data_IF_819642959324
#
_entry.id   IF_819642959324
#
_cell.length_a   1.000
_cell.length_b   1.000
_cell.length_c   1.000
_cell.angle_alpha   90.00
_cell.angle_beta   90.00
_cell.angle_gamma   90.00
#
_symmetry.space_group_name_H-M   'P 1'
#
loop_
_entity.id
_entity.type
_entity.pdbx_description
1 polymer ?
#
# COMPACT_ATOMS: atom_id res chain seq x y z
N UNK A 1 19.03 -5.64 5.38
CA UNK A 1 18.13 -6.26 4.72
C UNK A 1 17.22 -5.32 4.05
N UNK A 2 16.47 -5.95 2.82
CA UNK A 2 15.71 -5.16 2.28
C UNK A 2 14.08 -5.73 2.48
N UNK A 3 14.19 -6.92 1.59
CA UNK A 3 13.24 -7.75 1.45
C UNK A 3 13.22 -9.12 1.72
N UNK A 4 12.47 -10.52 1.52
CA UNK A 4 12.76 -11.49 1.21
C UNK A 4 12.65 -11.78 -0.51
N UNK A 5 13.22 -12.59 -0.64
CA UNK A 5 12.91 -12.62 -2.44
C UNK A 5 13.78 -14.16 -2.86
N UNK A 6 13.07 -14.85 -4.11
CA UNK A 6 13.59 -15.89 -4.51
C UNK A 6 14.23 -15.84 -5.61
N UNK A 7 15.25 -16.94 -5.45
CA UNK A 7 16.20 -16.81 -6.84
C UNK A 7 15.68 -16.64 -8.28
N UNK A 8 14.38 -16.89 -8.38
CA UNK A 8 13.71 -16.56 -9.86
C UNK A 8 13.22 -15.13 -9.84
N UNK A 9 13.53 -14.28 -8.65
CA UNK A 9 12.53 -13.20 -9.03
C UNK A 9 13.28 -11.90 -9.59
N UNK A 10 12.91 -10.84 -10.19
CA UNK A 10 13.44 -9.84 -10.48
C UNK A 10 13.22 -8.75 -9.53
N UNK A 11 14.40 -8.17 -9.66
CA UNK A 11 14.90 -7.03 -8.37
C UNK A 11 15.43 -5.18 -9.36
N UNK A 12 13.81 -4.63 -8.77
CA UNK A 12 13.35 -3.02 -9.31
C UNK A 12 14.48 -2.19 -8.65
N UNK A 13 15.60 -1.21 -9.33
CA UNK A 13 15.91 -0.57 -8.86
C UNK A 13 16.24 1.04 -8.97
N UNK A 14 16.17 2.08 -8.43
CA UNK A 14 16.19 3.35 -8.71
C UNK A 14 17.23 3.92 -8.01
N UNK A 15 17.80 4.95 -9.17
CA UNK A 15 19.01 6.10 -8.73
C UNK A 15 18.16 7.38 -8.22
N UNK A 16 19.41 7.74 -7.66
CA UNK A 16 19.28 9.85 -7.46
C UNK A 16 19.22 10.34 -8.67
N UNK A 17 20.07 9.95 -9.49
CA UNK A 17 20.20 10.60 -10.58
C UNK A 17 19.04 10.36 -11.92
N UNK A 18 17.92 9.53 -10.71
CA UNK A 18 16.65 9.56 -11.85
C UNK A 18 16.80 8.31 -12.36
N UNK A 19 17.91 6.94 -12.92
CA UNK A 19 17.38 6.16 -13.70
C UNK A 19 17.45 4.89 -13.06
N UNK A 20 16.79 4.08 -13.19
CA UNK A 20 16.00 2.93 -12.69
C UNK A 20 16.49 1.61 -13.72
N UNK A 21 16.18 0.39 -13.43
CA UNK A 21 16.92 -0.67 -14.03
C UNK A 21 16.38 -2.06 -13.20
N UNK A 22 16.31 -2.99 -14.21
CA UNK A 22 15.70 -4.34 -13.53
C UNK A 22 17.09 -5.55 -13.54
N UNK A 23 16.75 -5.88 -12.36
CA UNK A 23 17.71 -7.18 -12.45
C UNK A 23 17.55 -8.32 -11.87
N UNK A 24 18.24 -9.57 -12.70
CA UNK A 24 18.17 -11.27 -11.42
C UNK A 24 18.38 -10.93 -10.65
N UNK A 25 17.82 -11.83 -9.36
CA UNK A 25 18.36 -12.22 -8.06
C UNK A 25 19.74 -12.98 -8.28
N UNK A 26 20.59 -12.67 -7.60
CA UNK A 26 21.67 -13.66 -7.94
C UNK A 26 23.00 -13.41 -6.33
N UNK A 27 23.15 -14.42 -5.83
CA UNK A 27 24.55 -14.52 -4.79
C UNK A 27 25.26 -12.68 -4.31
N UNK A 28 25.65 -12.33 -5.41
CA UNK A 28 26.49 -11.27 -5.19
C UNK A 28 26.22 -10.26 -7.05
N UNK A 29 25.67 -9.57 -7.20
CA UNK A 29 25.49 -8.33 -8.23
C UNK A 29 25.81 -7.21 -8.09
N UNK A 30 26.85 -6.60 -8.88
CA UNK A 30 27.10 -5.03 -8.67
C UNK A 30 25.87 -4.29 -9.13
N UNK A 31 25.11 -3.30 -8.62
CA UNK A 31 24.00 -2.44 -9.08
C UNK A 31 24.34 -1.50 -9.23
N UNK A 32 25.47 -0.39 -9.13
CA UNK A 32 26.03 0.85 -9.20
C UNK A 32 25.84 1.67 -7.95
N UNK A 33 26.19 2.88 -7.88
CA UNK A 33 26.23 3.74 -6.52
C UNK A 33 24.90 4.39 -6.57
N UNK A 34 24.55 5.15 -5.49
CA UNK A 34 23.47 6.54 -5.39
C UNK A 34 22.35 5.51 -5.73
N UNK A 35 21.51 4.37 -5.43
CA UNK A 35 20.78 3.87 -5.16
C UNK A 35 19.81 4.50 -3.94
N UNK A 36 18.59 4.59 -4.54
CA UNK A 36 17.65 5.31 -3.25
C UNK A 36 16.64 4.28 -3.22
N UNK A 37 16.00 3.13 -4.18
CA UNK A 37 15.45 2.41 -3.97
C UNK A 37 15.44 1.01 -4.35
N UNK A 38 15.14 -0.22 -3.61
CA UNK A 38 15.30 -1.17 -4.14
C UNK A 38 14.00 -2.09 -3.74
N UNK A 39 13.53 -2.98 -4.46
CA UNK A 39 12.70 -4.19 -4.33
C UNK A 39 12.15 -4.73 -4.94
N UNK A 40 11.56 -6.06 -4.94
CA UNK A 40 11.20 -7.41 -5.98
C UNK A 40 10.22 -7.23 -7.25
N UNK A 41 10.38 -6.50 -8.04
CA UNK A 41 9.99 -6.33 -9.15
C UNK A 41 8.72 -7.74 -9.73
N UNK A 42 7.65 -7.29 -9.69
CA UNK A 42 6.24 -7.58 -9.88
C UNK A 42 6.58 -7.54 -11.45
N UNK A 43 5.92 -8.31 -12.16
CA UNK A 43 6.14 -7.98 -13.81
C UNK A 43 3.99 -7.76 -13.88
N UNK A 44 3.93 -7.05 -14.73
CA UNK A 44 2.15 -6.52 -14.65
C UNK A 44 1.54 -6.37 -13.63
N UNK A 45 2.49 -5.40 -12.33
CA UNK A 45 1.54 -5.07 -10.99
C UNK A 45 1.65 -3.79 -11.56
N UNK A 46 0.36 -3.17 -11.87
CA UNK A 46 -0.58 -1.73 -12.07
C UNK A 46 -0.63 -1.34 -10.95
N UNK A 47 -1.14 -2.04 -9.62
CA UNK A 47 -0.95 -1.08 -8.10
C UNK A 47 0.09 -0.72 -7.58
N UNK A 48 1.32 -0.84 -7.72
CA UNK A 48 2.64 -0.43 -7.35
C UNK A 48 2.61 0.97 -7.93
N UNK A 49 2.34 1.91 -7.14
CA UNK A 49 2.73 3.47 -8.08
C UNK A 49 3.73 4.06 -7.05
N UNK A 50 5.06 4.96 -7.86
CA UNK A 50 6.23 5.32 -7.67
C UNK A 50 5.75 6.37 -7.47
N UNK A 51 5.78 7.59 -6.16
CA UNK A 51 5.68 8.85 -5.88
C UNK A 51 6.90 9.25 -6.05
N UNK A 52 7.31 10.25 -7.07
CA UNK A 52 8.43 10.97 -6.99
C UNK A 52 8.80 12.44 -7.53
N UNK A 53 9.47 12.98 -6.82
CA UNK A 53 9.86 14.74 -6.96
C UNK A 53 11.17 14.64 -7.19
N UNK A 54 11.33 15.00 -8.20
CA UNK A 54 12.98 15.34 -9.47
C UNK A 54 13.33 16.50 -9.43
N UNK A 55 14.22 17.61 -9.46
CA UNK A 55 14.48 18.30 -10.43
C UNK A 55 15.04 17.75 -11.85
N UNK A 56 14.47 18.92 -12.69
CA UNK A 56 15.10 18.48 -13.82
C UNK A 56 16.44 19.27 -14.32
N UNK A 57 17.89 18.89 -14.05
CA UNK A 57 19.09 19.32 -14.69
C UNK A 57 19.50 20.24 -12.95
N UNK A 58 20.82 20.31 -13.70
CA UNK A 58 21.42 21.11 -12.12
C UNK A 58 20.99 22.19 -11.51
N UNK A 59 20.11 23.10 -12.58
CA UNK A 59 19.14 24.24 -11.41
C UNK A 59 18.05 24.35 -11.88
N UNK A 60 17.89 23.36 -13.06
CA UNK A 60 15.68 23.22 -13.58
C UNK A 60 15.01 23.39 -12.38
N UNK A 61 14.03 23.55 -13.00
CA UNK A 61 12.41 23.20 -12.37
C UNK A 61 12.21 21.63 -11.75
N UNK A 62 11.54 21.75 -10.76
CA UNK A 62 11.13 20.61 -10.04
C UNK A 62 9.52 19.99 -10.20
N UNK A 63 9.62 19.21 -10.58
CA UNK A 63 8.57 17.83 -10.65
C UNK A 63 7.99 17.48 -9.86
N UNK A 64 6.78 16.90 -9.97
CA UNK A 64 6.09 15.93 -9.08
C UNK A 64 5.59 14.89 -9.93
N UNK A 65 6.28 13.52 -10.09
CA UNK A 65 5.21 12.45 -10.75
C UNK A 65 4.91 11.04 -9.85
N UNK A 66 3.65 10.76 -10.80
CA UNK A 66 3.16 9.40 -10.09
C UNK A 66 2.87 8.34 -11.45
N UNK A 67 3.62 7.27 -10.94
CA UNK A 67 3.29 6.00 -12.18
C UNK A 67 4.07 5.06 -11.67
N UNK A 68 3.56 3.57 -12.58
CA UNK A 68 4.28 2.65 -12.14
C UNK A 68 5.05 2.01 -13.63
N UNK A 69 5.46 0.84 -12.77
CA UNK A 69 6.29 -0.03 -14.17
C UNK A 69 6.13 -1.05 -13.96
N UNK A 70 4.93 -1.60 -15.17
CA UNK A 70 4.44 -2.79 -15.71
C UNK A 70 5.10 -3.95 -16.21
N UNK A 71 5.99 -3.40 -17.22
CA UNK A 71 6.87 -4.62 -18.21
C UNK A 71 7.93 -3.67 -18.22
N UNK A 72 8.92 -3.91 -18.51
CA UNK A 72 10.56 -3.69 -18.32
C UNK A 72 11.51 -4.62 -19.51
N UNK A 73 12.50 -3.99 -20.07
CA UNK A 73 13.81 -5.24 -20.24
C UNK A 73 14.95 -5.38 -19.35
N UNK A 74 14.91 -6.52 -18.67
CA UNK A 74 16.30 -6.87 -17.89
C UNK A 74 17.54 -6.29 -18.11
N UNK A 75 18.20 -5.48 -17.32
CA UNK A 75 19.74 -4.91 -17.51
C UNK A 75 19.31 -3.82 -18.58
N UNK A 76 18.34 -3.57 -18.84
CA UNK A 76 18.07 -2.18 -19.60
C UNK A 76 18.01 -0.82 -18.86
N UNK A 77 18.86 -0.21 -18.88
CA UNK A 77 18.83 1.40 -18.18
C UNK A 77 17.46 1.81 -18.51
N UNK A 78 16.72 2.59 -17.97
CA UNK A 78 15.50 3.36 -18.18
C UNK A 78 16.02 4.81 -17.29
N UNK A 79 15.20 6.10 -17.72
CA UNK A 79 14.89 7.14 -17.18
C UNK A 79 13.69 7.51 -16.37
N UNK A 80 13.64 7.76 -15.03
CA UNK A 80 12.30 8.17 -15.02
C UNK A 80 11.83 9.85 -14.71
N UNK A 81 13.08 10.64 -15.05
CA UNK A 81 13.28 12.53 -15.47
C UNK A 81 13.28 12.23 -16.46
N UNK A 82 13.32 14.27 -17.09
CA UNK A 82 13.28 14.12 -18.24
C UNK A 82 14.21 14.02 -19.38
N UNK A 83 15.27 13.48 -18.87
CA UNK A 83 16.84 12.46 -19.33
C UNK A 83 17.68 14.41 -19.32
N UNK A 84 16.93 15.32 -18.39
CA UNK A 84 18.42 16.74 -18.81
C UNK A 84 19.71 16.32 -18.23
N UNK A 85 20.42 16.30 -18.43
CA UNK A 85 21.63 15.87 -17.70
C UNK A 85 21.56 16.78 -16.36
N UNK A 86 22.11 15.85 -15.08
CA UNK A 86 22.46 16.53 -13.47
C UNK A 86 20.76 16.29 -13.17
N UNK A 87 20.09 15.36 -13.83
CA UNK A 87 18.76 15.70 -12.37
C UNK A 87 18.96 14.85 -11.60
N UNK A 88 18.37 15.10 -10.34
CA UNK A 88 17.93 14.70 -9.19
C UNK A 88 17.16 13.89 -8.57
N UNK A 89 16.62 12.92 -8.11
CA UNK A 89 15.35 12.75 -7.28
C UNK A 89 15.45 13.10 -6.05
N UNK A 90 14.88 14.02 -5.55
CA UNK A 90 14.65 14.46 -4.20
C UNK A 90 13.59 14.00 -3.33
N UNK A 91 12.63 13.38 -3.68
CA UNK A 91 12.14 12.30 -3.15
C UNK A 91 11.52 11.14 -4.15
N UNK A 92 11.02 10.10 -3.33
CA UNK A 92 11.07 8.73 -4.08
C UNK A 92 9.95 7.93 -2.67
N UNK A 93 9.36 6.99 -3.19
CA UNK A 93 8.39 6.55 -2.08
C UNK A 93 7.98 5.38 -3.43
N UNK A 94 7.67 4.04 -2.88
CA UNK A 94 7.08 3.16 -3.45
C UNK A 94 5.74 2.71 -3.05
N UNK A 95 4.55 2.87 -3.70
CA UNK A 95 2.99 2.66 -2.82
C UNK A 95 2.72 1.09 -3.25
N UNK A 96 2.47 0.33 -2.90
CA UNK A 96 2.04 -1.17 -2.98
C UNK A 96 0.35 -0.92 -3.80
N UNK A 97 -0.23 0.07 -3.09
CA UNK A 97 -1.55 0.49 -3.50
C UNK A 97 -2.01 1.64 -3.81
N UNK A 98 -1.01 1.96 -4.35
CA UNK A 98 -1.74 3.57 -4.98
C UNK A 98 -1.70 4.89 -3.66
N UNK A 99 -1.08 4.64 -2.83
CA UNK A 99 -1.28 5.74 -1.65
C UNK A 99 -0.80 6.67 -2.22
N UNK A 100 -1.36 7.56 -2.00
CA UNK A 100 -1.25 9.31 -1.93
C UNK A 100 -0.72 9.52 -0.23
N UNK A 101 0.67 10.32 -0.78
CA UNK A 101 1.44 11.16 0.19
C UNK A 101 1.07 12.62 0.73
N UNK A 102 1.39 12.91 1.53
CA UNK A 102 1.50 14.24 1.28
C UNK A 102 2.76 14.69 2.09
N UNK A 103 3.94 15.56 1.01
CA UNK A 103 5.10 15.78 1.56
C UNK A 103 5.06 17.39 1.70
N UNK A 104 5.84 18.02 2.31
CA UNK A 104 6.71 18.96 2.93
C UNK A 104 7.79 18.98 1.72
N UNK A 105 7.63 20.56 1.13
CA UNK A 105 8.66 20.97 0.22
C UNK A 105 9.55 21.95 1.22
N UNK A 106 10.53 22.28 1.47
CA UNK A 106 11.28 23.29 1.93
C UNK A 106 11.86 23.91 0.85
N UNK A 107 11.58 25.36 1.19
CA UNK A 107 12.79 26.08 -0.33
C UNK A 107 13.85 26.60 0.61
N UNK A 108 14.96 27.01 -0.71
CA UNK A 108 16.31 27.36 0.07
C UNK A 108 15.93 28.81 0.62
N UNK A 109 16.27 29.35 1.72
CA UNK A 109 16.24 30.47 1.77
C UNK A 109 17.11 31.55 0.66
N UNK A 110 15.79 32.92 0.70
CA UNK A 110 15.97 33.80 -0.39
C UNK A 110 17.01 34.22 0.28
N UNK A 111 18.11 34.97 0.11
CA UNK A 111 19.42 36.01 0.55
C UNK A 111 18.80 37.17 0.48
N UNK A 112 17.59 37.80 -0.34
CA UNK A 112 17.40 39.20 0.13
C UNK A 112 16.05 39.07 0.95
N UNK A 113 15.29 38.27 1.90
CA UNK A 113 14.29 38.41 2.50
C UNK A 113 14.76 37.82 3.74
N UNK A 114 14.43 38.71 4.78
CA UNK A 114 14.94 38.39 5.58
C UNK A 114 14.05 36.73 6.36
N UNK A 115 14.80 35.93 7.12
CA UNK A 115 14.41 34.02 7.35
C UNK A 115 13.34 34.05 7.33
N UNK A 116 12.68 33.50 6.46
CA UNK A 116 11.37 32.99 6.74
C UNK A 116 11.76 31.29 5.97
N UNK A 117 11.55 30.46 6.38
CA UNK A 117 11.65 29.35 6.18
C UNK A 117 10.53 28.70 5.41
N UNK A 118 10.45 29.12 3.81
CA UNK A 118 9.49 28.94 3.12
C UNK A 118 8.75 27.33 2.71
N UNK A 119 8.09 27.04 3.16
CA UNK A 119 7.58 25.84 2.75
C UNK A 119 5.94 25.60 2.21
N UNK A 120 6.08 25.00 1.28
CA UNK A 120 4.44 24.26 0.82
C UNK A 120 4.73 22.89 1.00
N UNK A 121 3.35 22.66 1.23
CA UNK A 121 2.80 20.95 1.38
C UNK A 121 2.33 20.58 -0.51
N UNK A 122 2.27 19.64 -0.15
CA UNK A 122 1.71 18.69 -1.60
C UNK A 122 1.30 17.51 -1.63
N UNK A 123 0.05 17.06 -1.73
CA UNK A 123 -0.70 15.55 -1.81
C UNK A 123 -0.63 15.23 -2.50
N UNK A 124 -0.01 14.21 -3.24
CA UNK A 124 0.12 13.37 -4.63
C UNK A 124 -1.18 12.51 -4.99
N UNK A 125 -2.32 13.09 -4.16
CA UNK A 125 -3.60 12.64 -4.68
C UNK A 125 -4.17 13.75 -5.54
N UNK A 126 -3.19 14.59 -5.81
CA UNK A 126 -3.58 15.92 -7.16
C UNK A 126 -2.67 15.33 -7.93
N UNK A 127 -2.22 14.60 -7.96
CA UNK A 127 -1.15 14.02 -9.09
C UNK A 127 -1.62 12.94 -9.90
N UNK A 128 -1.72 13.26 -11.26
CA UNK A 128 -2.73 11.75 -12.06
C UNK A 128 -1.31 11.47 -12.18
N UNK A 129 -1.78 9.55 -12.37
CA UNK A 129 -0.93 8.33 -12.48
C UNK A 129 -0.89 8.66 -14.04
N UNK A 130 0.63 8.44 -14.67
CA UNK A 130 0.65 8.84 -15.87
C UNK A 130 1.56 7.57 -16.07
N UNK A 131 1.78 7.60 -17.24
CA UNK A 131 3.42 6.45 -17.93
C UNK A 131 4.34 7.23 -17.28
N UNK A 132 5.14 6.03 -17.46
CA UNK A 132 6.72 6.56 -17.20
C UNK A 132 7.43 7.27 -17.55
N UNK A 133 7.40 7.89 -18.78
CA UNK A 133 8.08 8.49 -19.30
C UNK A 133 7.40 9.89 -19.69
N UNK A 134 6.51 10.37 -19.20
CA UNK A 134 5.95 11.57 -18.52
C UNK A 134 6.61 12.33 -17.48
N UNK A 135 6.83 13.49 -18.11
CA UNK A 135 7.31 14.34 -17.20
C UNK A 135 6.96 14.79 -16.22
N UNK A 136 5.83 14.73 -15.50
CA UNK A 136 4.92 15.02 -14.28
C UNK A 136 4.45 16.65 -14.27
N UNK A 137 4.14 16.83 -13.33
CA UNK A 137 3.81 17.71 -12.71
C UNK A 137 4.42 19.25 -12.42
N UNK A 138 4.26 20.36 -12.86
CA UNK A 138 5.16 20.75 -12.33
C UNK A 138 4.89 21.68 -10.80
N UNK A 139 6.48 21.58 -9.58
CA UNK A 139 5.88 21.41 -8.55
C UNK A 139 6.74 23.18 -8.28
N UNK A 140 7.55 23.69 -8.66
CA UNK A 140 8.13 25.08 -8.54
C UNK A 140 9.34 25.06 -9.41
N UNK A 141 9.63 26.38 -9.44
CA UNK A 141 10.95 26.81 -10.71
C UNK A 141 11.84 27.29 -8.99
N UNK A 142 11.39 27.76 -7.89
CA UNK A 142 12.44 27.77 -6.81
C UNK A 142 13.17 27.17 -6.38
N UNK A 143 14.58 27.58 -6.11
CA UNK A 143 15.40 26.53 -5.37
C UNK A 143 14.95 25.74 -4.35
N UNK A 144 14.95 24.32 -4.23
CA UNK A 144 14.24 23.35 -2.96
C UNK A 144 15.47 22.93 -2.04
N UNK A 145 15.30 23.17 -0.95
CA UNK A 145 16.64 22.76 0.02
C UNK A 145 16.37 21.03 0.24
N UNK A 146 14.90 20.88 0.47
CA UNK A 146 14.72 19.36 0.90
C UNK A 146 13.25 19.09 0.89
N UNK A 147 12.97 17.70 0.77
CA UNK A 147 11.44 17.35 0.45
C UNK A 147 11.82 16.32 1.52
N UNK A 148 10.55 15.86 2.16
CA UNK A 148 10.11 15.18 3.59
C UNK A 148 8.81 14.81 3.44
N UNK A 149 8.28 13.13 3.29
CA UNK A 149 7.21 12.29 3.98
C UNK A 149 6.53 13.86 4.95
N UNK A 150 5.39 14.12 5.35
CA UNK A 150 4.57 14.95 6.01
C UNK A 150 3.43 13.86 6.75
N UNK A 151 3.07 13.57 5.86
CA UNK A 151 1.79 12.39 6.21
C UNK A 151 2.15 11.14 4.83
N UNK A 152 1.23 9.87 5.15
CA UNK A 152 0.70 8.95 4.54
C UNK A 152 -0.85 9.34 4.56
N UNK A 153 -0.85 9.01 2.84
CA UNK A 153 -2.39 9.01 2.58
C UNK A 153 -3.19 7.75 2.12
N UNK A 154 -4.39 7.68 1.66
CA UNK A 154 -4.96 6.53 1.45
C UNK A 154 -4.52 6.21 -0.10
N UNK A 155 -4.92 5.22 -0.65
CA UNK A 155 -5.23 4.37 -2.08
C UNK A 155 -5.83 5.70 -3.03
N UNK A 156 -5.12 5.59 -3.94
CA UNK A 156 -5.89 6.55 -5.28
C UNK A 156 -6.29 5.78 -6.13
N UNK A 157 -6.53 4.47 -6.17
CA UNK A 157 -6.94 3.47 -6.80
C UNK A 157 -8.26 2.85 -6.57
N UNK A 158 -9.01 2.12 -7.38
CA UNK A 158 -10.12 1.65 -7.18
C UNK A 158 -10.19 0.70 -6.04
N UNK A 159 -10.93 0.25 -5.56
CA UNK A 159 -11.18 -1.03 -4.91
C UNK A 159 -10.62 -2.24 -5.11
N UNK A 160 -9.62 -2.89 -4.39
CA UNK A 160 -8.99 -4.22 -4.83
C UNK A 160 -10.27 -5.17 -4.04
N UNK A 161 -10.62 -6.25 -5.08
CA UNK A 161 -10.74 -8.03 -5.07
C UNK A 161 -10.15 -8.50 -4.46
N UNK A 162 -10.96 -8.85 -3.30
CA UNK A 162 -10.12 -10.00 -1.80
C UNK A 162 -10.95 -11.47 -1.86
N UNK A 163 -9.63 -12.59 -2.21
CA UNK A 163 -10.38 -13.97 -1.76
C UNK A 163 -9.70 -14.59 -0.95
N UNK A 164 -10.63 -15.55 -0.04
CA UNK A 164 -10.20 -15.93 1.06
C UNK A 164 -10.00 -17.54 0.53
N UNK A 165 -8.61 -18.02 0.53
CA UNK A 165 -8.26 -19.68 0.54
C UNK A 165 -8.52 -20.15 1.82
N UNK A 166 -9.09 -21.49 1.72
CA UNK A 166 -9.93 -22.17 3.00
C UNK A 166 -8.32 -23.17 3.20
N UNK A 167 -7.85 -23.55 2.20
CA UNK A 167 -6.81 -24.75 2.24
C UNK A 167 -5.46 -23.96 3.31
N UNK A 168 -5.17 -22.95 2.62
CA UNK A 168 -3.99 -22.09 3.28
C UNK A 168 -4.19 -21.52 4.81
N UNK A 169 -5.37 -20.83 4.59
CA UNK A 169 -5.87 -20.14 5.85
C UNK A 169 -5.76 -18.08 6.03
N UNK A 170 -5.33 -18.16 4.06
CA UNK A 170 -4.94 -16.77 4.20
C UNK A 170 -5.93 -16.02 3.27
N UNK A 171 -5.84 -14.64 3.08
CA UNK A 171 -6.46 -13.81 2.06
C UNK A 171 -5.54 -13.91 0.86
N UNK A 172 -5.70 -13.53 -0.51
CA UNK A 172 -4.97 -13.37 -1.94
C UNK A 172 -5.49 -12.29 -3.13
N UNK A 173 -5.08 -11.89 -3.48
CA UNK A 173 -5.50 -11.30 -4.28
C UNK A 173 -5.26 -11.61 -6.14
N UNK A 174 -5.27 -13.05 -6.12
CA UNK A 174 -4.52 -13.48 -7.12
C UNK A 174 -5.89 -14.82 -7.47
N UNK A 175 -7.26 -14.25 -7.16
CA UNK A 175 -8.28 -15.19 -7.50
C UNK A 175 -8.72 -16.87 -7.10
N UNK A 176 -7.67 -16.98 -5.62
CA UNK A 176 -8.01 -18.22 -5.38
C UNK A 176 -8.60 -18.48 -4.02
N UNK A 177 -9.77 -19.50 -4.17
CA UNK A 177 -10.55 -19.75 -3.27
C UNK A 177 -12.16 -18.48 -2.91
N UNK A 178 -12.49 -18.58 -2.30
CA UNK A 178 -13.31 -17.33 -1.83
C UNK A 178 -13.40 -16.22 -2.21
N UNK A 179 -14.18 -15.49 -3.32
CA UNK A 179 -14.33 -13.90 -3.52
C UNK A 179 -15.38 -13.43 -2.10
N UNK A 180 -14.20 -12.70 -1.32
CA UNK A 180 -14.95 -11.63 -0.12
C UNK A 180 -15.82 -10.70 -0.80
N UNK A 181 -15.13 -10.13 -1.60
CA UNK A 181 -15.91 -8.17 -2.77
C UNK A 181 -14.75 -7.79 -2.66
N UNK A 182 -14.63 -6.45 -2.99
CA UNK A 182 -14.01 -5.20 -3.41
C UNK A 182 -13.62 -4.63 -2.14
N UNK A 183 -12.84 -4.28 -1.89
CA UNK A 183 -11.63 -3.66 -1.17
C UNK A 183 -11.26 -2.35 -0.98
N UNK A 184 -11.94 -1.10 -0.01
CA UNK A 184 -11.21 -0.14 -0.80
C UNK A 184 -10.16 -0.28 0.71
N UNK A 185 -9.52 1.17 1.08
CA UNK A 185 -8.65 1.52 2.40
C UNK A 185 -9.72 2.06 2.88
N UNK A 186 -9.01 1.10 3.75
CA UNK A 186 -9.55 1.32 5.47
C UNK A 186 -10.99 0.25 5.64
N UNK A 187 -11.56 -0.28 4.69
CA UNK A 187 -12.32 -1.60 4.93
C UNK A 187 -11.56 -2.77 5.75
N UNK A 188 -12.65 -3.36 6.22
CA UNK A 188 -11.90 -4.84 7.22
C UNK A 188 -12.50 -5.92 6.63
N UNK A 189 -11.89 -7.01 7.25
CA UNK A 189 -12.31 -8.35 6.88
C UNK A 189 -13.19 -8.86 8.48
N UNK A 190 -14.32 -9.13 8.55
CA UNK A 190 -14.99 -9.84 9.65
C UNK A 190 -15.17 -11.45 9.33
N UNK A 191 -14.57 -11.70 10.76
CA UNK A 191 -14.34 -13.30 11.13
C UNK A 191 -15.15 -13.97 12.03
N UNK A 192 -15.70 -14.98 11.90
CA UNK A 192 -16.51 -15.37 12.90
C UNK A 192 -16.37 -16.75 13.18
N UNK A 193 -16.03 -17.07 14.31
CA UNK A 193 -15.49 -18.25 14.87
C UNK A 193 -17.00 -19.44 15.30
N UNK A 194 -16.32 -21.00 15.56
CA UNK A 194 -17.44 -21.75 15.96
C UNK A 194 -17.32 -21.70 16.99
N UNK A 195 -16.71 -20.80 17.84
CA UNK A 195 -16.15 -20.46 19.57
C UNK A 195 -17.68 -19.19 19.64
N UNK A 196 -18.48 -18.91 18.68
CA UNK A 196 -19.07 -17.62 19.13
C UNK A 196 -18.93 -16.40 19.34
N UNK A 197 -17.46 -16.65 19.02
CA UNK A 197 -16.96 -15.04 19.16
C UNK A 197 -16.74 -14.51 17.35
N UNK A 198 -16.31 -13.02 17.45
CA UNK A 198 -16.28 -12.24 16.23
C UNK A 198 -14.91 -11.79 16.34
N UNK A 199 -13.97 -11.09 15.63
CA UNK A 199 -12.88 -10.19 15.14
C UNK A 199 -13.37 -9.81 13.89
N UNK A 200 -12.57 -8.07 13.55
CA UNK A 200 -12.11 -8.10 12.46
C UNK A 200 -10.60 -7.65 12.50
N UNK A 201 -9.93 -8.06 10.82
CA UNK A 201 -8.81 -7.79 10.38
C UNK A 201 -8.84 -6.86 9.12
N UNK A 202 -7.59 -6.18 9.08
CA UNK A 202 -7.52 -5.36 7.79
C UNK A 202 -7.32 -6.61 6.56
N UNK A 203 -6.77 -6.16 5.33
CA UNK A 203 -6.78 -7.36 4.47
C UNK A 203 -5.42 -7.31 3.81
N UNK A 204 -4.64 -7.42 5.07
CA UNK A 204 -3.29 -8.25 4.32
C UNK A 204 -2.88 -9.77 4.41
N UNK A 205 -2.57 -10.10 2.99
CA UNK A 205 -2.08 -11.48 2.81
C UNK A 205 -1.47 -12.02 3.76
N UNK A 206 -0.54 -11.34 4.48
CA UNK A 206 0.10 -11.75 5.45
C UNK A 206 -0.67 -12.47 6.80
N UNK A 207 -1.74 -12.13 7.00
CA UNK A 207 -2.20 -12.71 7.67
C UNK A 207 -3.29 -14.14 7.85
N UNK A 208 -2.55 -14.42 8.81
CA UNK A 208 -3.49 -15.69 9.22
C UNK A 208 -4.27 -15.74 9.77
N UNK A 209 -5.42 -17.20 9.35
CA UNK A 209 -6.66 -16.88 10.06
C UNK A 209 -6.88 -18.30 10.57
N UNK A 210 -7.81 -18.18 11.66
CA UNK A 210 -7.90 -19.67 12.62
C UNK A 210 -8.29 -20.62 11.77
N UNK A 211 -8.43 -22.21 12.47
CA UNK A 211 -8.93 -23.21 11.65
C UNK A 211 -10.69 -22.92 11.89
N UNK A 212 -11.32 -22.53 12.92
CA UNK A 212 -12.44 -23.12 13.22
C UNK A 212 -13.21 -21.92 12.77
N UNK A 213 -12.80 -21.12 11.88
CA UNK A 213 -13.82 -20.62 11.30
C UNK A 213 -15.12 -20.83 10.92
N UNK A 214 -16.21 -20.27 11.07
CA UNK A 214 -17.53 -20.48 10.72
C UNK A 214 -18.25 -19.31 9.17
N UNK A 215 -17.52 -18.19 9.46
CA UNK A 215 -17.72 -16.72 8.53
C UNK A 215 -17.05 -16.07 8.40
N UNK A 216 -16.17 -16.08 7.21
CA UNK A 216 -15.60 -14.75 6.90
C UNK A 216 -16.00 -14.27 5.93
N UNK A 217 -16.15 -12.46 5.84
CA UNK A 217 -16.50 -11.73 4.66
C UNK A 217 -16.09 -10.28 5.04
N UNK A 218 -16.11 -9.43 4.23
CA UNK A 218 -16.40 -8.27 4.33
C UNK A 218 -17.47 -7.53 5.66
N UNK A 219 -16.60 -7.01 6.55
CA UNK A 219 -17.58 -6.50 7.24
C UNK A 219 -18.04 -5.69 6.86
N UNK A 220 -19.32 -4.90 7.54
CA UNK A 220 -20.03 -4.00 7.60
C UNK A 220 -20.69 -3.87 8.10
N UNK A 221 -20.91 -2.13 8.49
CA UNK A 221 -21.05 -1.45 10.24
C UNK A 221 -22.95 -1.85 10.45
N UNK A 222 -23.28 -1.67 9.18
CA UNK A 222 -25.25 -2.21 9.61
C UNK A 222 -25.69 -2.96 9.06
N UNK A 223 -25.04 -4.23 9.01
CA UNK A 223 -25.65 -5.65 8.80
C UNK A 223 -25.99 -6.03 10.07
N UNK A 224 -27.28 -6.75 9.85
CA UNK A 224 -27.49 -7.37 11.10
C UNK A 224 -27.53 -8.58 10.97
N UNK A 225 -27.26 -9.01 12.11
CA UNK A 225 -27.01 -10.27 12.20
C UNK A 225 -28.12 -11.17 12.88
N UNK A 226 -28.06 -12.27 12.91
CA UNK A 226 -29.37 -13.19 13.76
C UNK A 226 -28.75 -15.04 14.13
N UNK A 227 -28.75 -14.71 15.04
CA UNK A 227 -28.18 -16.10 15.64
C UNK A 227 -29.20 -17.08 16.80
N UNK A 228 -28.68 -18.23 16.86
CA UNK A 228 -29.64 -19.43 17.58
C UNK A 228 -28.75 -19.93 18.57
N UNK A 229 -28.32 -19.09 19.84
CA UNK A 229 -27.62 -19.71 20.77
C UNK A 229 -28.19 -20.85 21.84
N UNK A 230 -27.31 -21.60 21.66
CA UNK A 230 -28.00 -23.11 23.00
C UNK A 230 -27.42 -22.40 24.42
N UNK A 231 -27.99 -22.34 24.76
CA UNK A 231 -27.59 -21.57 26.57
C UNK A 231 -27.52 -22.53 27.27
N UNK A 232 -25.98 -23.41 27.93
CA UNK A 232 -26.11 -24.58 28.73
C UNK A 232 -26.07 -24.32 30.05
N UNK A 233 -25.56 -22.76 30.46
CA UNK A 233 -25.78 -22.40 32.04
C UNK A 233 -27.32 -22.53 32.21
N UNK A 234 -28.35 -21.99 31.48
CA UNK A 234 -29.89 -22.12 31.42
C UNK A 234 -30.96 -23.45 30.64
N UNK A 235 -30.36 -24.52 31.80
CA UNK A 235 -30.92 -25.56 31.18
C UNK A 235 -30.92 -26.30 29.55
N UNK A 236 -29.79 -25.66 28.70
CA UNK A 236 -30.23 -25.33 27.21
C UNK A 236 -31.23 -25.20 26.36
N UNK A 237 -31.98 -24.16 27.20
CA UNK A 237 -32.24 -23.17 26.04
C UNK A 237 -32.01 -22.74 25.20
N UNK A 238 -32.75 -22.62 23.95
CA UNK A 238 -32.73 -22.27 22.76
C UNK A 238 -32.84 -20.44 22.43
N UNK A 239 -32.70 -19.43 22.59
CA UNK A 239 -32.23 -17.99 22.44
C UNK A 239 -32.10 -17.60 20.85
N UNK A 240 -32.47 -16.55 20.22
CA UNK A 240 -32.51 -16.08 19.15
C UNK A 240 -32.05 -14.42 19.78
N UNK A 241 -31.03 -14.30 19.01
CA UNK A 241 -30.41 -13.18 18.84
C UNK A 241 -30.78 -12.17 17.95
N UNK A 242 -30.80 -11.42 18.26
CA UNK A 242 -30.40 -10.02 17.04
C UNK A 242 -29.60 -9.20 17.21
N UNK A 243 -28.57 -8.67 16.20
CA UNK A 243 -27.77 -7.69 16.56
C UNK A 243 -26.22 -7.42 15.73
N UNK A 244 -25.90 -5.70 15.75
CA UNK A 244 -24.97 -5.57 14.96
C UNK A 244 -23.26 -6.29 15.63
N UNK A 245 -22.28 -6.47 14.36
CA UNK A 245 -21.08 -6.94 15.23
C UNK A 245 -20.50 -5.56 15.19
N UNK A 246 -19.72 -5.07 15.96
CA UNK A 246 -18.91 -3.98 15.90
C UNK A 246 -17.44 -4.46 15.38
N UNK A 247 -16.88 -2.92 14.74
CA UNK A 247 -15.52 -3.44 14.28
C UNK A 247 -14.61 -3.13 15.57
N UNK A 248 -13.96 -4.76 15.71
CA UNK A 248 -13.26 -5.31 16.86
C UNK A 248 -12.24 -6.03 16.48
N UNK A 249 -11.12 -5.34 16.36
CA UNK A 249 -9.69 -6.52 16.25
C UNK A 249 -9.54 -7.04 17.30
N UNK A 250 -9.99 -7.39 18.47
CA UNK A 250 -10.01 -8.40 19.44
C UNK A 250 -11.21 -9.32 19.24
N UNK A 251 -11.13 -10.90 19.86
CA UNK A 251 -12.20 -11.24 20.10
C UNK A 251 -13.23 -10.84 20.53
N UNK A 252 -14.83 -10.89 20.31
CA UNK A 252 -15.36 -10.56 21.20
C UNK A 252 -16.67 -11.46 20.76
N UNK A 253 -17.51 -12.09 22.19
CA UNK A 253 -18.47 -13.26 22.13
C UNK A 253 -19.87 -12.30 21.73
N UNK A 254 -20.29 -13.35 20.92
CA UNK A 254 -22.04 -12.86 20.59
C UNK A 254 -22.85 -13.68 21.38
N UNK A 255 -21.99 -14.99 21.57
CA UNK A 255 -22.53 -15.54 22.83
C UNK A 255 -22.16 -15.88 24.53
N UNK A 256 -23.01 -16.04 25.64
CA UNK A 256 -22.80 -16.12 26.51
C UNK A 256 -20.97 -17.33 27.07
N UNK A 257 -20.69 -17.19 27.95
CA UNK A 257 -19.06 -17.80 28.42
C UNK A 257 -19.57 -19.48 28.30
N UNK A 258 -20.19 -20.02 28.47
CA UNK A 258 -20.92 -21.31 28.17
C UNK A 258 -22.05 -21.52 27.18
N UNK A 259 -22.31 -20.42 26.21
CA UNK A 259 -23.23 -20.94 25.18
C UNK A 259 -22.69 -21.42 23.50
N UNK A 260 -23.40 -22.37 22.92
CA UNK A 260 -22.71 -23.06 21.91
C UNK A 260 -23.73 -22.00 20.36
N UNK A 261 -22.97 -21.63 19.32
CA UNK A 261 -23.83 -20.92 18.63
C UNK A 261 -23.79 -22.17 17.05
#
# INVERSE_FOLDING_TARGET
>A
FVCNCSDLDDIIIFYRDGKYKVVRVADKIFVGKNVIWVQVFKKNDVRTIYNVAYRDGKKGPYYLKRFNVTSITRDREYDLTWGTPMSRVMYFSANPNGEAEIIKVTMDPDTTKKRQNIFIEKDFSEVMIKGRTARGNLLTKKSVHRITLKSHGHSTLGGRKVWFDPDVKRINYEEHGQLLGEFNDGDSILVVLNSGEFFTTDFDPNNHYPDNIKIIEKWKAEKVWTAVILDADNNGYLYLKRFLMENSKKPVSYSGDNAES
#
